data_IF_433191163438
#
_entry.id   IF_433191163438
#
_cell.length_a   1.000
_cell.length_b   1.000
_cell.length_c   1.000
_cell.angle_alpha   90.00
_cell.angle_beta   90.00
_cell.angle_gamma   90.00
#
_symmetry.space_group_name_H-M   'P 1'
#
loop_
_entity.id
_entity.type
_entity.pdbx_description
1 polymer ?
#
# COMPACT_ATOMS: atom_id res chain seq x y z
N UNK A 1 23.55 3.95 14.85
CA UNK A 1 22.44 3.13 13.89
C UNK A 1 22.30 4.41 12.82
N UNK A 2 22.58 3.83 11.79
CA UNK A 2 22.26 3.96 10.34
C UNK A 2 20.38 3.97 9.87
N UNK A 3 20.00 4.79 9.29
CA UNK A 3 18.48 4.34 8.97
C UNK A 3 18.43 3.39 7.91
N UNK A 4 17.75 2.89 7.31
CA UNK A 4 17.31 1.82 6.25
C UNK A 4 17.23 2.58 5.39
N UNK A 5 18.07 2.60 4.12
CA UNK A 5 18.17 3.46 3.00
C UNK A 5 16.75 2.83 2.10
N UNK A 6 16.52 1.89 1.88
CA UNK A 6 15.54 1.55 1.54
C UNK A 6 14.31 1.41 2.35
N UNK A 7 13.03 1.68 2.31
CA UNK A 7 12.10 1.74 3.53
C UNK A 7 10.87 1.06 3.20
N UNK A 8 10.61 0.47 2.11
CA UNK A 8 9.43 -0.20 1.52
C UNK A 8 9.84 -0.15 -0.13
N UNK A 9 8.60 -1.47 -0.41
CA UNK A 9 8.52 -1.29 -1.52
C UNK A 9 7.05 -1.45 -2.24
N UNK A 10 6.94 -1.16 -3.17
CA UNK A 10 5.18 -0.78 -3.71
C UNK A 10 5.10 -1.14 -5.14
N UNK A 11 4.23 -2.69 -5.19
CA UNK A 11 4.06 -3.39 -6.79
C UNK A 11 2.84 -2.83 -6.86
N UNK A 12 3.15 -2.62 -8.25
CA UNK A 12 1.85 -2.21 -9.17
C UNK A 12 2.07 -2.57 -10.40
N UNK A 13 1.03 -3.73 -10.13
CA UNK A 13 0.62 -4.64 -11.40
C UNK A 13 -0.46 -3.73 -12.47
N UNK A 14 0.93 -4.38 -14.00
CA UNK A 14 0.29 -3.58 -15.17
C UNK A 14 -1.29 -3.47 -14.98
N UNK A 15 -1.77 -2.10 -15.62
CA UNK A 15 -3.24 -1.94 -16.03
C UNK A 15 -3.29 -1.51 -17.46
N UNK A 16 -4.40 -1.98 -18.54
CA UNK A 16 -4.22 -1.71 -19.15
C UNK A 16 -5.28 -0.47 -19.85
N UNK A 17 -4.64 0.61 -19.47
CA UNK A 17 -5.27 1.80 -20.05
C UNK A 17 -5.01 2.36 -21.04
N UNK A 18 -5.80 3.27 -21.88
CA UNK A 18 -5.38 4.04 -23.45
C UNK A 18 -4.76 3.16 -24.53
N UNK A 19 -3.54 3.19 -25.03
CA UNK A 19 -3.17 2.35 -26.07
C UNK A 19 -1.88 1.48 -25.78
N UNK A 20 -2.56 0.36 -25.85
CA UNK A 20 -1.71 -0.66 -25.95
C UNK A 20 -1.86 -1.69 -27.18
N UNK A 21 -0.55 -2.41 -27.48
CA UNK A 21 -0.07 -2.79 -28.78
C UNK A 21 -1.33 -4.15 -29.37
N UNK A 22 -1.45 -4.98 -28.16
CA UNK A 22 -2.04 -6.50 -28.19
C UNK A 22 -3.33 -6.11 -26.99
N UNK A 23 -4.72 -6.81 -27.39
CA UNK A 23 -5.16 -7.23 -26.25
C UNK A 23 -4.44 -8.03 -25.29
N UNK A 24 -4.49 -8.05 -24.10
CA UNK A 24 -3.18 -9.37 -23.22
C UNK A 24 -4.57 -10.45 -23.06
N UNK A 25 -3.74 -11.33 -23.33
CA UNK A 25 -3.57 -12.73 -22.80
C UNK A 25 -3.91 -12.72 -21.20
N UNK A 26 -4.53 -13.76 -20.43
CA UNK A 26 -4.74 -14.19 -19.09
C UNK A 26 -3.48 -14.56 -18.55
N UNK A 27 -2.42 -14.85 -19.34
CA UNK A 27 -1.60 -14.93 -18.68
C UNK A 27 -0.24 -13.96 -18.69
N UNK A 28 -0.41 -12.65 -19.47
CA UNK A 28 -0.03 -11.47 -18.93
C UNK A 28 -0.45 -10.64 -18.00
N UNK A 29 -1.10 -11.61 -17.08
CA UNK A 29 -2.07 -10.72 -15.96
C UNK A 29 -1.63 -11.29 -14.63
N UNK A 30 -1.61 -10.56 -13.52
CA UNK A 30 -1.00 -10.86 -12.03
C UNK A 30 -2.17 -10.49 -11.48
N UNK A 31 -2.76 -11.05 -10.61
CA UNK A 31 -3.66 -11.39 -9.57
C UNK A 31 -2.87 -10.86 -8.26
N UNK A 32 -3.22 -10.16 -7.03
CA UNK A 32 -2.64 -9.26 -5.82
C UNK A 32 -2.32 -10.62 -5.04
N UNK A 33 -3.15 -12.05 -4.79
CA UNK A 33 -2.41 -12.86 -4.26
C UNK A 33 -1.68 -14.12 -4.98
N UNK A 34 -1.40 -13.65 -6.47
CA UNK A 34 0.33 -14.29 -6.95
C UNK A 34 0.88 -13.60 -6.71
N UNK A 35 0.98 -12.33 -6.86
CA UNK A 35 2.41 -11.52 -6.06
C UNK A 35 2.67 -11.95 -5.00
N UNK A 36 1.83 -11.80 -4.04
CA UNK A 36 1.57 -12.12 -2.12
C UNK A 36 2.82 -13.63 -2.30
N UNK A 37 1.99 -14.54 -3.29
CA UNK A 37 3.01 -15.85 -3.41
C UNK A 37 4.27 -15.65 -3.84
N UNK A 38 4.43 -14.86 -5.29
CA UNK A 38 5.65 -14.66 -5.81
C UNK A 38 6.68 -13.93 -4.84
N UNK A 39 6.58 -13.08 -3.93
CA UNK A 39 6.73 -12.63 -2.69
C UNK A 39 7.77 -13.69 -2.16
N UNK A 40 6.74 -14.25 -1.40
CA UNK A 40 6.96 -15.88 -0.61
C UNK A 40 7.53 -16.59 -0.83
N UNK A 41 7.57 -17.13 -2.21
CA UNK A 41 8.70 -17.78 -3.05
C UNK A 41 9.91 -17.11 -3.32
N UNK A 42 10.01 -16.30 -4.00
CA UNK A 42 11.81 -15.47 -4.17
C UNK A 42 12.27 -15.24 -3.45
N UNK A 43 11.43 -14.68 -1.73
CA UNK A 43 12.06 -14.45 -0.50
C UNK A 43 12.67 -15.35 0.27
N UNK A 44 12.35 -16.58 -0.62
CA UNK A 44 12.88 -18.08 0.25
C UNK A 44 12.07 -18.16 1.61
N UNK A 45 10.49 -17.73 1.46
CA UNK A 45 9.84 -17.91 2.53
C UNK A 45 10.61 -16.56 4.22
N UNK A 46 11.46 -15.71 3.71
CA UNK A 46 11.53 -14.85 4.64
C UNK A 46 10.37 -13.91 4.79
N UNK A 47 9.49 -13.28 3.74
CA UNK A 47 8.59 -12.83 3.94
C UNK A 47 6.65 -14.46 3.76
N UNK A 48 5.80 -14.64 4.65
CA UNK A 48 5.21 -15.11 4.38
C UNK A 48 3.76 -14.82 3.94
N UNK A 49 3.08 -15.16 3.01
CA UNK A 49 1.56 -14.86 3.15
C UNK A 49 0.53 -14.62 4.18
N UNK A 50 0.89 -15.23 5.09
CA UNK A 50 -0.07 -14.37 6.74
C UNK A 50 0.38 -13.06 7.37
N UNK A 51 1.46 -12.95 6.74
CA UNK A 51 1.95 -11.40 6.85
C UNK A 51 1.39 -10.20 6.32
N UNK A 52 0.56 -10.34 5.23
CA UNK A 52 0.13 -9.55 4.28
C UNK A 52 -1.43 -9.44 4.47
N UNK A 53 -2.13 -8.37 4.60
CA UNK A 53 -3.59 -8.00 4.93
C UNK A 53 -4.23 -7.04 3.86
N UNK A 54 -5.45 -7.15 3.61
CA UNK A 54 -5.98 -5.92 2.45
C UNK A 54 -5.45 -4.17 2.75
N UNK A 55 -5.61 -3.87 2.01
CA UNK A 55 -5.16 -2.26 2.24
C UNK A 55 -6.78 -1.88 3.06
N UNK A 56 -6.07 -0.83 4.01
CA UNK A 56 -7.51 -0.27 5.18
C UNK A 56 -7.81 0.75 4.57
N UNK A 57 -8.29 1.39 3.09
CA UNK A 57 -9.08 2.86 2.95
C UNK A 57 -9.34 2.37 1.73
N UNK A 58 -9.51 1.44 0.86
CA UNK A 58 -9.97 1.20 -0.25
C UNK A 58 -10.76 -0.55 -0.15
N UNK A 59 -11.42 -0.72 -1.11
CA UNK A 59 -12.05 -2.14 -0.92
C UNK A 59 -10.48 -3.31 -0.88
N UNK A 60 -11.01 -3.94 -0.04
CA UNK A 60 -9.89 -5.26 0.06
C UNK A 60 -9.71 -5.87 -1.27
N UNK A 61 -9.95 -5.63 -2.51
CA UNK A 61 -9.34 -6.63 -3.42
C UNK A 61 -8.41 -5.50 -4.46
N UNK A 62 -8.27 -4.17 -3.88
CA UNK A 62 -8.09 -3.21 -5.03
C UNK A 62 -6.71 -2.93 -3.97
N UNK A 63 -6.02 -3.15 -3.12
CA UNK A 63 -4.51 -3.39 -2.45
C UNK A 63 -3.74 -4.37 -1.66
N UNK A 64 -2.91 -4.58 -0.96
CA UNK A 64 -2.04 -5.02 -0.12
C UNK A 64 -1.33 -4.53 0.58
N UNK A 65 -0.85 -4.77 2.49
CA UNK A 65 -0.10 -4.04 2.89
C UNK A 65 0.68 -5.41 3.71
N UNK A 66 1.99 -5.21 4.16
CA UNK A 66 2.57 -5.96 4.94
C UNK A 66 3.61 -5.12 5.73
N UNK A 67 3.99 -4.74 6.77
CA UNK A 67 4.75 -4.21 7.55
C UNK A 67 5.71 -5.04 8.28
N UNK A 68 6.89 -4.45 8.91
CA UNK A 68 8.39 -5.52 9.02
C UNK A 68 8.88 -4.21 9.66
N UNK A 69 9.74 -4.93 10.53
CA UNK A 69 11.00 -4.27 11.36
C UNK A 69 12.12 -5.33 10.82
N UNK A 70 13.45 -4.79 10.21
CA UNK A 70 14.49 -4.94 9.84
C UNK A 70 15.29 -5.44 11.66
N UNK A 71 15.58 -6.37 11.82
CA UNK A 71 16.12 -6.77 13.13
C UNK A 71 17.68 -6.48 12.90
N UNK A 72 18.28 -6.72 14.47
CA UNK A 72 20.41 -6.45 14.03
C UNK A 72 20.72 -7.81 13.86
N UNK A 73 20.10 -9.20 13.84
CA UNK A 73 20.59 -10.18 12.95
C UNK A 73 19.96 -10.15 11.54
N UNK A 74 19.18 -9.45 10.87
CA UNK A 74 18.93 -9.31 9.07
C UNK A 74 17.57 -9.66 9.16
N UNK A 75 16.79 -10.41 10.29
CA UNK A 75 15.75 -10.67 10.25
C UNK A 75 14.63 -9.91 10.30
N UNK A 76 13.28 -10.44 9.52
CA UNK A 76 12.25 -9.42 9.01
C UNK A 76 11.22 -9.41 9.96
N UNK A 77 10.90 -8.79 11.28
CA UNK A 77 9.76 -9.05 12.12
C UNK A 77 8.78 -8.32 11.63
N UNK A 78 7.61 -9.06 11.59
CA UNK A 78 6.21 -8.94 11.18
C UNK A 78 5.66 -8.00 12.10
N UNK A 79 5.23 -6.63 11.55
CA UNK A 79 4.41 -5.57 12.99
C UNK A 79 2.37 -6.53 12.60
N UNK A 80 2.22 -6.50 13.67
CA UNK A 80 1.03 -7.12 13.95
C UNK A 80 0.29 -6.27 13.23
N UNK A 81 -0.63 -6.76 12.00
CA UNK A 81 -1.58 -5.94 11.01
C UNK A 81 -2.26 -5.13 12.24
N UNK A 82 -2.99 -4.48 11.57
CA UNK A 82 -3.90 -3.56 12.50
C UNK A 82 -4.97 -4.13 12.49
N UNK A 83 -5.93 -4.79 13.76
CA UNK A 83 -6.58 -4.77 14.06
C UNK A 83 -7.73 -4.59 13.08
N UNK A 84 -8.10 -5.37 11.59
CA UNK A 84 -9.68 -5.82 11.45
C UNK A 84 -10.77 -5.82 12.07
N UNK A 85 -10.58 -5.44 13.64
CA UNK A 85 -11.65 -6.21 14.14
C UNK A 85 -12.73 -6.38 13.86
N UNK A 86 -13.19 -7.75 13.51
CA UNK A 86 -14.31 -8.11 13.10
C UNK A 86 -15.38 -8.18 13.67
N UNK A 87 -15.15 -7.33 15.42
CA UNK A 87 -16.13 -7.58 16.14
C UNK A 87 -16.89 -5.89 16.79
N UNK A 88 -16.13 -5.06 15.64
CA UNK A 88 -16.65 -3.16 16.41
C UNK A 88 -17.51 -2.87 14.94
N UNK A 89 -19.05 -3.04 14.88
CA UNK A 89 -19.72 -2.12 14.33
C UNK A 89 -19.76 -0.96 14.04
N UNK A 90 -18.19 -0.54 13.65
CA UNK A 90 -18.47 0.96 13.04
C UNK A 90 -18.19 0.54 11.76
N UNK A 91 -18.27 -0.17 10.79
CA UNK A 91 -18.40 0.82 9.17
C UNK A 91 -17.62 2.55 9.60
N UNK A 92 -16.14 2.75 10.06
CA UNK A 92 -15.16 3.80 9.88
C UNK A 92 -15.73 4.57 8.70
N UNK A 93 -15.91 6.05 8.69
CA UNK A 93 -16.14 6.71 7.40
C UNK A 93 -15.23 6.30 6.38
N UNK A 94 -15.42 6.29 5.18
CA UNK A 94 -13.59 6.44 3.95
C UNK A 94 -13.13 7.87 4.26
N UNK A 95 -13.45 8.65 4.70
CA UNK A 95 -12.59 10.01 5.27
C UNK A 95 -11.75 10.06 6.38
N UNK A 96 -12.27 9.04 7.83
CA UNK A 96 -11.29 8.94 8.34
C UNK A 96 -10.32 7.63 8.02
N UNK A 97 -10.54 6.26 7.65
CA UNK A 97 -9.73 5.44 7.07
C UNK A 97 -8.84 6.39 5.86
N UNK A 98 -8.98 6.93 5.21
CA UNK A 98 -7.97 7.37 4.27
C UNK A 98 -7.00 8.63 4.74
N UNK A 99 -7.46 8.96 5.83
CA UNK A 99 -6.99 10.01 6.63
C UNK A 99 -5.68 9.62 7.60
N UNK A 100 -6.06 8.54 8.23
CA UNK A 100 -5.53 7.56 9.08
C UNK A 100 -4.27 6.90 8.12
N UNK A 101 -4.35 6.53 6.83
CA UNK A 101 -3.73 5.74 5.31
C UNK A 101 -2.76 6.86 4.99
N UNK A 102 -3.01 8.09 4.94
CA UNK A 102 -1.97 9.60 4.49
C UNK A 102 -1.27 9.54 6.28
N UNK A 103 -1.81 9.61 7.11
CA UNK A 103 -0.49 9.56 8.18
C UNK A 103 0.03 8.65 8.78
N UNK A 104 -0.26 7.35 7.94
CA UNK A 104 0.86 6.22 8.52
C UNK A 104 1.81 6.53 7.38
N UNK A 105 1.46 6.47 5.90
CA UNK A 105 2.54 6.72 5.24
C UNK A 105 3.38 8.07 5.24
N UNK A 106 3.03 9.11 5.57
CA UNK A 106 3.79 10.09 5.75
C UNK A 106 4.82 9.61 6.82
N UNK A 107 4.30 8.81 7.87
CA UNK A 107 5.41 8.55 9.08
C UNK A 107 6.30 7.33 8.72
N UNK A 108 6.06 6.94 7.92
CA UNK A 108 6.49 5.56 7.57
C UNK A 108 7.66 5.86 6.49
N UNK A 109 7.53 6.31 5.26
CA UNK A 109 8.11 6.70 4.41
C UNK A 109 8.92 7.97 4.39
N UNK A 110 8.85 8.79 5.62
CA UNK A 110 9.88 9.96 5.96
C UNK A 110 10.93 9.21 6.50
N UNK A 111 12.25 10.22 5.14
CA UNK A 111 13.70 9.86 6.47
C UNK A 111 14.25 10.95 7.24
N UNK A 112 13.89 10.39 8.35
CA UNK A 112 14.31 11.50 9.03
C UNK A 112 15.81 11.60 9.67
N UNK A 113 16.76 12.36 9.44
CA UNK A 113 18.08 12.46 9.93
C UNK A 113 17.94 12.38 11.27
N UNK A 114 19.32 11.74 11.88
CA UNK A 114 19.25 11.96 12.85
C UNK A 114 19.25 12.75 13.92
N UNK A 115 18.35 13.25 15.15
CA UNK A 115 18.41 14.16 15.89
C UNK A 115 19.30 12.94 17.01
N UNK A 116 20.35 13.81 17.28
CA UNK A 116 20.86 12.97 19.03
C UNK A 116 19.48 12.90 19.89
N UNK A 117 18.97 12.21 19.91
CA UNK A 117 18.00 12.09 21.01
C UNK A 117 18.65 11.73 22.65
N UNK A 118 19.34 12.91 23.25
CA UNK A 118 19.56 12.62 24.64
C UNK A 118 18.80 12.51 25.29
N UNK A 119 19.13 10.81 25.77
CA UNK A 119 18.13 9.96 26.34
C UNK A 119 18.84 9.99 27.83
N UNK A 120 17.99 11.34 29.12
CA UNK A 120 18.21 11.06 30.34
C UNK A 120 17.71 9.36 30.66
N UNK A 121 19.43 8.63 30.75
CA UNK A 121 18.96 7.14 31.75
C UNK A 121 17.79 7.45 32.81
N UNK A 122 16.92 7.32 33.12
CA UNK A 122 15.67 6.61 34.43
C UNK A 122 15.91 5.65 34.14
N UNK A 123 16.76 5.02 35.14
CA UNK A 123 16.86 2.86 34.86
C UNK A 123 15.54 2.82 35.86
N UNK A 124 14.91 2.48 34.98
CA UNK A 124 13.93 1.25 34.90
C UNK A 124 14.13 0.46 33.95
N UNK A 125 14.68 -0.89 34.11
CA UNK A 125 15.13 -2.06 33.19
C UNK A 125 14.45 -2.69 32.52
N UNK A 126 13.22 -2.21 32.18
CA UNK A 126 11.80 -2.63 31.63
C UNK A 126 11.39 -1.16 30.84
N UNK A 127 11.79 -0.22 30.89
CA UNK A 127 11.24 0.98 29.51
C UNK A 127 12.34 1.33 28.72
N UNK A 128 13.58 1.33 29.26
CA UNK A 128 14.72 1.44 28.25
C UNK A 128 14.57 0.36 27.14
N UNK A 129 13.67 -0.99 27.09
CA UNK A 129 14.01 -1.99 25.85
C UNK A 129 12.36 -1.90 24.88
N UNK A 130 11.81 -0.86 25.46
CA UNK A 130 10.56 -0.55 24.32
C UNK A 130 10.89 0.64 24.40
N UNK A 131 11.94 1.82 24.26
CA UNK A 131 12.14 2.62 23.73
C UNK A 131 12.95 2.68 22.42
N UNK A 132 13.89 1.83 22.56
CA UNK A 132 15.14 1.38 21.74
C UNK A 132 13.98 0.41 20.56
N UNK A 133 13.26 -0.51 20.89
CA UNK A 133 12.76 -1.01 19.48
C UNK A 133 11.56 0.16 18.80
N UNK A 134 10.86 1.29 19.85
CA UNK A 134 10.01 2.23 19.15
C UNK A 134 10.72 2.87 17.96
N UNK A 135 12.13 3.25 18.75
CA UNK A 135 13.22 3.58 17.52
C UNK A 135 13.40 2.67 16.54
N UNK A 136 13.91 1.62 16.88
CA UNK A 136 14.09 1.01 15.91
C UNK A 136 13.22 0.69 15.04
N UNK A 137 11.68 0.56 15.41
CA UNK A 137 10.26 0.87 14.31
C UNK A 137 10.79 2.00 13.27
N UNK A 138 10.96 3.11 14.18
CA UNK A 138 10.76 4.18 13.17
C UNK A 138 11.74 4.33 12.20
N UNK A 139 13.12 3.90 12.44
CA UNK A 139 14.88 4.07 11.86
C UNK A 139 14.79 2.43 10.76
N UNK A 140 14.65 1.56 11.15
CA UNK A 140 14.48 0.19 10.43
C UNK A 140 13.20 -0.08 10.23
N UNK A 141 12.57 0.41 10.20
CA UNK A 141 10.79 0.01 9.16
C UNK A 141 11.12 -0.26 8.01
N UNK A 142 10.09 -1.12 7.48
CA UNK A 142 10.34 -1.41 6.16
C UNK A 142 8.47 -1.87 6.10
N UNK A 143 8.40 -1.71 4.61
CA UNK A 143 6.55 -1.93 4.39
C UNK A 143 6.72 -2.23 2.98
N UNK A 144 6.07 -3.61 2.75
CA UNK A 144 5.91 -4.27 1.25
C UNK A 144 4.13 -3.51 1.16
N UNK A 145 4.38 -3.25 -0.44
CA UNK A 145 2.34 -2.92 -0.46
C UNK A 145 2.58 -3.12 -1.77
N UNK A 146 1.00 -3.26 -2.25
CA UNK A 146 0.51 -3.22 -3.87
C UNK A 146 -0.73 -3.17 -3.70
N UNK A 147 -1.11 -2.54 -4.74
CA UNK A 147 -2.64 -2.08 -6.10
C UNK A 147 -2.25 -2.36 -6.97
N UNK A 148 -3.26 -2.79 -7.15
CA UNK A 148 -3.73 -3.72 -8.51
C UNK A 148 -5.18 -2.66 -9.37
N UNK A 149 -4.62 -1.74 -10.02
CA UNK A 149 -5.76 -1.15 -11.09
C UNK A 149 -6.64 -1.74 -11.59
N UNK A 150 -7.90 -1.08 -12.26
CA UNK A 150 -8.66 -1.78 -13.23
C UNK A 150 -8.79 -1.85 -14.70
N UNK A 151 -8.94 -2.19 -15.28
CA UNK A 151 -9.21 -2.20 -16.88
C UNK A 151 -10.12 -2.36 -17.58
N UNK A 152 -10.90 -2.41 -18.81
CA UNK A 152 -12.02 -2.37 -19.08
C UNK A 152 -12.55 -3.97 -19.08
N UNK A 153 -11.33 -5.05 -18.86
CA UNK A 153 -11.94 -6.22 -18.83
C UNK A 153 -11.94 -6.74 -17.23
N UNK A 154 -11.58 -5.87 -16.60
CA UNK A 154 -11.19 -6.07 -14.81
C UNK A 154 -12.36 -5.28 -14.15
N UNK A 155 -12.48 -4.26 -14.55
CA UNK A 155 -13.80 -3.29 -13.51
C UNK A 155 -14.48 -3.98 -12.83
N UNK A 156 -14.78 -3.29 -11.52
CA UNK A 156 -15.70 -3.45 -10.61
C UNK A 156 -16.47 -2.49 -10.10
N UNK A 157 -17.40 -2.18 -10.08
CA UNK A 157 -18.50 -1.26 -9.40
C UNK A 157 -18.05 -0.98 -7.84
N UNK A 158 -18.11 -1.65 -7.39
CA UNK A 158 -18.19 -2.13 -5.91
C UNK A 158 -16.46 -1.57 -5.21
N UNK A 159 -15.88 -1.92 -5.94
CA UNK A 159 -14.34 -1.86 -5.71
C UNK A 159 -14.12 -0.20 -6.40
N UNK A 160 -15.00 0.48 -7.34
CA UNK A 160 -15.29 2.34 -7.19
C UNK A 160 -15.78 2.33 -6.69
N UNK A 161 -16.67 2.21 -5.90
CA UNK A 161 -17.66 2.88 -4.54
C UNK A 161 -17.09 2.96 -3.28
N UNK A 162 -15.51 1.89 -3.52
CA UNK A 162 -14.79 2.04 -2.25
C UNK A 162 -13.37 2.61 -2.52
N UNK A 163 -13.17 3.30 -3.89
CA UNK A 163 -12.15 4.05 -3.95
C UNK A 163 -11.40 4.88 -3.20
N UNK A 164 -10.35 4.61 -2.54
CA UNK A 164 -9.48 6.06 -1.93
C UNK A 164 -9.02 7.00 -2.57
N UNK A 165 -8.46 6.45 -4.10
CA UNK A 165 -7.62 7.24 -5.20
C UNK A 165 -8.57 7.62 -6.53
N UNK A 166 -8.70 9.32 -6.18
CA UNK A 166 -9.67 10.00 -6.63
C UNK A 166 -8.72 11.05 -7.39
N UNK A 167 -9.49 11.08 -8.90
CA UNK A 167 -8.80 12.61 -9.94
C UNK A 167 -9.88 13.50 -9.50
N UNK A 168 -9.66 14.62 -9.96
CA UNK A 168 -10.33 16.02 -9.55
C UNK A 168 -10.62 16.49 -11.01
N UNK A 169 -11.62 16.36 -11.91
CA UNK A 169 -11.50 16.41 -13.19
C UNK A 169 -11.49 17.81 -13.31
N UNK A 170 -10.84 18.12 -14.64
CA UNK A 170 -11.27 19.76 -15.18
C UNK A 170 -12.98 20.51 -14.63
N UNK A 171 -13.98 19.90 -15.15
CA UNK A 171 -15.35 20.12 -14.71
C UNK A 171 -15.55 20.23 -13.34
N UNK A 172 -14.67 19.83 -12.40
CA UNK A 172 -15.07 19.77 -10.85
C UNK A 172 -15.71 18.68 -10.63
N UNK A 173 -15.52 17.27 -10.94
CA UNK A 173 -16.12 16.46 -10.46
C UNK A 173 -14.90 15.37 -9.61
N UNK A 174 -15.64 14.87 -8.65
CA UNK A 174 -14.28 13.84 -8.18
C UNK A 174 -14.60 12.30 -8.68
N UNK A 175 -13.92 11.69 -9.34
CA UNK A 175 -13.47 10.50 -10.16
C UNK A 175 -12.73 9.50 -9.62
N UNK A 176 -12.98 8.37 -9.68
CA UNK A 176 -12.34 7.06 -8.85
C UNK A 176 -11.22 6.85 -9.96
N UNK A 177 -9.95 6.65 -10.03
CA UNK A 177 -8.68 7.42 -10.71
C UNK A 177 -8.61 5.73 -11.85
N UNK A 178 -9.07 5.06 -11.63
CA UNK A 178 -9.34 3.70 -12.68
C UNK A 178 -10.50 3.81 -13.63
N UNK A 179 -11.57 5.17 -13.22
CA UNK A 179 -12.58 4.85 -14.32
C UNK A 179 -12.02 6.76 -14.91
N UNK A 180 -11.53 7.14 -14.38
CA UNK A 180 -10.81 8.30 -15.11
C UNK A 180 -10.03 8.08 -16.10
N UNK A 181 -8.66 7.02 -15.86
CA UNK A 181 -8.37 6.86 -17.36
C UNK A 181 -8.84 5.18 -17.96
N UNK A 182 -10.03 4.68 -17.88
CA UNK A 182 -10.58 4.15 -18.10
C UNK A 182 -11.11 4.06 -19.96
N UNK A 183 -9.97 3.73 -20.48
CA UNK A 183 -10.48 3.43 -22.25
C UNK A 183 -10.51 1.94 -22.35
N UNK A 184 -11.68 2.40 -23.63
CA UNK A 184 -12.49 0.74 -23.78
C UNK A 184 -11.26 -0.20 -24.79
N UNK A 185 -11.34 -1.16 -25.41
CA UNK A 185 -10.55 -1.70 -26.27
C UNK A 185 -10.23 -1.14 -27.51
N UNK A 186 -10.89 0.30 -27.98
CA UNK A 186 -10.55 0.36 -29.48
C UNK A 186 -9.59 1.70 -28.47
N UNK A 187 -9.69 2.18 -27.44
CA UNK A 187 -8.40 3.34 -26.94
C UNK A 187 -9.52 4.13 -26.81
N UNK A 188 -10.50 4.45 -26.50
CA UNK A 188 -11.80 5.22 -26.29
C UNK A 188 -11.88 5.32 -24.54
N UNK A 189 -11.71 6.92 -24.32
CA UNK A 189 -12.20 6.71 -22.95
C UNK A 189 -13.28 7.87 -22.78
N UNK A 190 -13.99 7.79 -21.80
CA UNK A 190 -15.00 8.56 -21.13
C UNK A 190 -14.86 10.19 -20.71
N UNK A 191 -13.31 10.16 -19.92
CA UNK A 191 -13.49 11.33 -19.02
C UNK A 191 -12.16 12.06 -20.32
N UNK A 192 -11.65 11.64 -20.51
CA UNK A 192 -10.06 11.99 -21.19
C UNK A 192 -10.15 12.34 -22.66
N UNK A 193 -10.52 13.43 -22.67
CA UNK A 193 -10.60 13.66 -24.46
C UNK A 193 -9.42 14.20 -24.68
N UNK A 194 -9.21 13.52 -26.16
CA UNK A 194 -7.75 13.92 -27.35
C UNK A 194 -7.95 14.70 -27.24
N UNK A 195 -6.70 15.34 -26.76
CA UNK A 195 -6.42 17.23 -26.92
C UNK A 195 -6.01 17.95 -25.13
N UNK A 196 -5.98 17.88 -24.40
CA UNK A 196 -5.85 18.78 -23.10
C UNK A 196 -4.01 18.06 -22.50
N UNK A 197 -3.58 18.42 -22.74
CA UNK A 197 -2.09 18.50 -22.21
C UNK A 197 -1.63 19.48 -21.91
#
# INVERSE_FOLDING_TARGET
MVCLTVRGVHFQPVSYFGAYPKTPTDCQRITLPEVIREIQEQTGRLLTIDQFAPSGCDHARCGFHGDFVVMPDAKLQSLPPKNTACCSNKQESNGIAMQKNRNFEARRWEIRPKQTIQHQTVAGEGMGEWENFIDRVRTHGFSVTGMAFQDCWTIDLERLRECSLHVLSPAGKVIPFCAYYLSDITGNSIYKQRGHV
#
